data_IF_645663547351
#
_entry.id   IF_645663547351
#
_cell.length_a   1.000
_cell.length_b   1.000
_cell.length_c   1.000
_cell.angle_alpha   90.00
_cell.angle_beta   90.00
_cell.angle_gamma   90.00
#
_symmetry.space_group_name_H-M   'P 1'
#
loop_
_entity.id
_entity.type
_entity.pdbx_description
1 polymer ?
#
# COMPACT_ATOMS: atom_id res chain seq x y z
N UNK A 1 -18.22 12.36 -15.81
CA UNK A 1 -18.43 11.25 -15.97
C UNK A 1 -17.79 10.30 -14.95
N UNK A 2 -18.03 9.95 -13.82
CA UNK A 2 -17.18 8.97 -12.68
C UNK A 2 -17.34 7.84 -13.03
N UNK A 3 -16.31 7.17 -14.20
CA UNK A 3 -16.05 5.94 -14.31
C UNK A 3 -15.85 5.09 -13.17
N UNK A 4 -17.52 4.44 -12.69
CA UNK A 4 -17.16 3.36 -11.56
C UNK A 4 -16.46 2.26 -12.43
N UNK A 5 -15.27 2.16 -12.15
CA UNK A 5 -14.20 1.17 -12.62
C UNK A 5 -14.70 -0.50 -11.34
N UNK A 6 -15.80 -1.46 -11.66
CA UNK A 6 -15.62 -1.96 -10.52
C UNK A 6 -15.00 -3.18 -10.12
N UNK A 7 -14.61 -2.91 -9.16
CA UNK A 7 -13.12 -3.88 -8.37
C UNK A 7 -13.33 -5.06 -8.67
N UNK A 8 -12.40 -5.85 -9.24
CA UNK A 8 -12.43 -7.41 -9.50
C UNK A 8 -12.02 -8.35 -8.33
N UNK A 9 -12.75 -8.81 -7.83
CA UNK A 9 -12.67 -9.78 -6.55
C UNK A 9 -11.19 -10.85 -6.96
N UNK A 10 -10.13 -10.85 -6.44
CA UNK A 10 -8.70 -11.49 -6.84
C UNK A 10 -8.13 -12.20 -5.65
N UNK A 11 -8.47 -13.72 -6.14
CA UNK A 11 -7.90 -15.10 -5.21
C UNK A 11 -6.28 -14.92 -5.22
N UNK A 12 -5.50 -14.52 -4.28
CA UNK A 12 -3.67 -14.74 -4.14
C UNK A 12 -3.52 -15.01 -2.62
N UNK A 13 -2.63 -16.47 -2.54
CA UNK A 13 -2.10 -16.81 -1.38
C UNK A 13 -3.43 -17.24 -0.26
N UNK A 14 -4.42 -18.17 -0.75
CA UNK A 14 -5.49 -18.15 -0.28
C UNK A 14 -6.40 -17.95 0.42
N UNK A 15 -6.24 -16.04 0.14
CA UNK A 15 -7.16 -15.29 0.25
C UNK A 15 -8.00 -14.60 -0.92
N UNK A 16 -9.33 -14.21 -0.52
CA UNK A 16 -10.16 -13.76 -1.73
C UNK A 16 -10.07 -12.23 -1.15
N UNK A 17 -9.43 -11.31 -1.93
CA UNK A 17 -9.43 -9.68 -2.14
C UNK A 17 -10.35 -9.29 -2.37
N UNK A 18 -10.85 -8.22 -1.96
CA UNK A 18 -11.89 -7.26 -2.76
C UNK A 18 -11.36 -6.70 -4.14
N UNK A 19 -10.39 -5.94 -4.15
CA UNK A 19 -9.73 -5.93 -6.09
C UNK A 19 -8.77 -6.31 -6.12
N UNK A 20 -8.16 -6.50 -7.28
CA UNK A 20 -6.87 -6.89 -8.22
C UNK A 20 -5.94 -6.13 -7.43
N UNK A 21 -6.45 -4.97 -7.36
CA UNK A 21 -5.07 -3.72 -6.71
C UNK A 21 -4.51 -4.22 -5.43
N UNK A 22 -5.39 -4.48 -4.67
CA UNK A 22 -4.90 -5.25 -3.27
C UNK A 22 -4.10 -6.56 -3.40
N UNK A 23 -4.88 -7.49 -4.30
CA UNK A 23 -4.07 -8.84 -4.38
C UNK A 23 -2.62 -8.85 -4.77
N UNK A 24 -2.33 -7.50 -5.58
CA UNK A 24 -1.24 -7.18 -6.59
C UNK A 24 -0.28 -6.93 -5.50
N UNK A 25 -0.63 -5.90 -4.09
CA UNK A 25 -0.11 -5.27 -3.48
C UNK A 25 0.10 -6.37 -2.62
N UNK A 26 -0.59 -7.50 -2.44
CA UNK A 26 -0.30 -9.14 -1.53
C UNK A 26 1.10 -9.52 -1.96
N UNK A 27 0.70 -10.15 -2.98
CA UNK A 27 2.34 -10.47 -4.10
C UNK A 27 3.55 -9.47 -3.82
N UNK A 28 3.22 -8.39 -4.57
CA UNK A 28 4.29 -7.69 -4.27
C UNK A 28 5.00 -8.02 -2.80
N UNK A 29 4.32 -7.92 -1.64
CA UNK A 29 4.77 -7.88 -0.03
C UNK A 29 5.93 -9.06 0.33
N UNK A 30 5.02 -10.32 -0.52
CA UNK A 30 5.72 -11.44 -0.88
C UNK A 30 7.00 -11.26 -1.40
N UNK A 31 7.12 -10.61 -2.22
CA UNK A 31 8.56 -10.71 -3.35
C UNK A 31 9.16 -9.54 -2.55
N UNK A 32 9.09 -8.38 -1.82
CA UNK A 32 9.86 -7.99 -0.90
C UNK A 32 9.75 -8.69 0.55
N UNK A 33 9.57 -9.96 1.13
CA UNK A 33 9.71 -10.51 2.00
C UNK A 33 8.99 -10.16 3.17
N UNK A 34 7.93 -9.23 2.98
CA UNK A 34 7.48 -9.15 3.81
C UNK A 34 5.86 -9.51 4.26
N UNK A 35 5.55 -9.94 5.66
CA UNK A 35 4.47 -10.70 6.00
C UNK A 35 3.83 -9.80 6.29
N UNK A 36 2.55 -10.07 5.71
CA UNK A 36 1.19 -9.10 5.83
C UNK A 36 0.17 -9.81 6.06
N UNK A 37 -0.81 -9.16 6.92
CA UNK A 37 -2.27 -9.47 7.10
C UNK A 37 -3.36 -8.92 6.68
N UNK A 38 -3.99 -9.65 6.34
CA UNK A 38 -5.21 -8.98 5.18
C UNK A 38 -6.79 -8.78 5.91
N UNK A 39 -6.96 -7.09 6.03
CA UNK A 39 -7.99 -6.69 6.78
C UNK A 39 -8.40 -7.25 8.72
N UNK A 40 -6.74 -6.88 9.04
CA UNK A 40 -6.13 -7.54 10.15
C UNK A 40 -7.09 -7.02 11.41
N UNK A 41 -7.79 -6.19 11.40
CA UNK A 41 -8.68 -5.59 12.74
C UNK A 41 -9.84 -4.40 12.22
N UNK A 42 -10.29 -3.88 13.29
CA UNK A 42 -11.45 -2.81 13.03
C UNK A 42 -11.18 -1.99 13.69
N UNK A 43 -10.70 -0.85 13.86
CA UNK A 43 -10.65 0.34 14.63
C UNK A 43 -11.99 1.59 14.34
N UNK A 44 -12.29 2.72 15.01
CA UNK A 44 -12.88 3.55 15.23
C UNK A 44 -13.02 4.27 13.96
N UNK A 45 -13.88 3.76 12.99
CA UNK A 45 -14.09 4.77 11.59
C UNK A 45 -13.24 4.06 10.38
N UNK A 46 -12.02 3.07 10.95
CA UNK A 46 -11.04 2.76 9.90
C UNK A 46 -10.93 0.86 10.25
N UNK A 47 -11.35 0.50 9.10
CA UNK A 47 -10.12 -0.75 8.86
C UNK A 47 -9.18 -1.00 7.72
N UNK A 48 -8.04 -1.08 8.16
CA UNK A 48 -6.62 -0.92 7.34
C UNK A 48 -7.14 -1.93 5.87
N UNK A 49 -6.59 -2.34 5.00
CA UNK A 49 -6.28 -3.05 4.23
C UNK A 49 -5.66 -4.24 4.58
N UNK A 50 -4.50 -3.65 4.95
CA UNK A 50 -3.30 -4.61 5.28
C UNK A 50 -2.56 -4.32 7.08
N UNK A 51 -1.69 -5.63 7.66
CA UNK A 51 -0.66 -4.87 8.59
C UNK A 51 0.33 -5.90 7.99
N UNK A 52 1.81 -4.91 7.78
CA UNK A 52 2.56 -5.48 7.46
C UNK A 52 3.55 -5.56 8.62
N UNK A 53 4.32 -6.62 8.81
CA UNK A 53 5.31 -6.94 10.07
C UNK A 53 6.53 -6.13 9.45
N UNK A 54 7.23 -5.39 9.87
CA UNK A 54 8.34 -4.92 9.32
C UNK A 54 9.13 -4.83 10.98
N UNK A 55 10.46 -4.33 9.83
CA UNK A 55 11.71 -3.78 11.57
C UNK A 55 11.24 -2.94 12.23
N UNK A 56 9.82 -1.99 12.01
CA UNK A 56 9.75 -0.33 12.64
C UNK A 56 8.30 -1.08 13.88
N UNK A 57 8.15 -2.58 13.79
CA UNK A 57 7.12 -3.03 13.86
C UNK A 57 5.78 -3.27 12.77
N UNK A 58 4.60 -3.72 13.80
CA UNK A 58 3.35 -3.74 12.73
C UNK A 58 3.19 -1.83 11.64
N UNK A 59 3.36 -2.17 10.75
CA UNK A 59 2.87 -0.98 9.68
C UNK A 59 1.06 -1.24 9.22
N UNK A 60 0.13 -0.22 9.24
CA UNK A 60 -1.13 -0.07 8.96
C UNK A 60 -1.43 0.16 7.45
N UNK A 61 -1.62 -0.30 6.19
CA UNK A 61 -1.62 -0.08 5.27
C UNK A 61 -3.01 0.32 4.26
N UNK A 62 -3.35 1.44 3.67
CA UNK A 62 -4.60 1.78 3.24
C UNK A 62 -4.16 1.84 1.89
N UNK A 63 -5.04 0.89 0.97
CA UNK A 63 -5.03 0.96 -0.53
C UNK A 63 -6.05 1.58 -1.08
N UNK A 64 -5.80 2.74 -1.78
CA UNK A 64 -6.35 3.26 -3.16
C UNK A 64 -6.02 3.03 -4.60
N UNK A 65 -6.96 3.32 -5.39
CA UNK A 65 -7.17 3.38 -7.08
C UNK A 65 -6.63 4.77 -6.98
N UNK A 66 -5.92 5.34 -6.69
CA UNK A 66 -4.97 6.66 -6.54
C UNK A 66 -3.98 6.50 -7.59
N UNK A 67 -3.62 7.63 -8.44
CA UNK A 67 -2.21 7.40 -8.81
C UNK A 67 -1.15 8.95 -8.31
N UNK A 68 -0.89 8.10 -7.18
CA UNK A 68 -0.25 8.80 -6.02
C UNK A 68 1.29 9.52 -6.97
N UNK A 69 1.89 9.03 -7.49
CA UNK A 69 2.58 9.51 -8.43
C UNK A 69 2.39 10.68 -9.26
N UNK A 70 1.30 10.54 -10.23
CA UNK A 70 1.01 11.81 -11.03
C UNK A 70 0.20 13.02 -9.76
N UNK A 71 0.02 12.67 -8.95
CA UNK A 71 -0.79 14.09 -8.12
C UNK A 71 0.84 14.52 -7.44
N UNK A 72 2.01 13.80 -6.87
CA UNK A 72 3.05 14.36 -6.63
C UNK A 72 3.72 15.45 -7.50
N UNK A 73 4.00 14.99 -8.68
CA UNK A 73 4.58 15.67 -9.83
C UNK A 73 3.29 16.83 -9.85
N UNK A 74 2.40 17.29 -9.95
CA UNK A 74 1.45 18.29 -9.56
C UNK A 74 1.77 18.94 -8.62
N UNK A 75 1.71 18.58 -7.30
CA UNK A 75 1.88 19.20 -6.47
C UNK A 75 3.15 20.28 -6.09
N UNK A 76 4.36 19.05 -6.13
CA UNK A 76 5.85 19.69 -6.41
C UNK A 76 5.36 20.99 -7.54
N UNK A 77 5.14 20.61 -8.85
CA UNK A 77 4.76 21.47 -9.57
C UNK A 77 4.56 23.33 -8.90
N UNK A 78 3.48 22.78 -7.80
CA UNK A 78 2.96 24.28 -7.10
C UNK A 78 3.58 24.71 -6.29
N UNK A 79 4.30 23.84 -5.90
CA UNK A 79 5.04 24.79 -4.14
C UNK A 79 4.97 23.85 -2.98
N UNK A 80 6.24 23.68 -2.37
CA UNK A 80 6.47 22.86 -1.35
C UNK A 80 4.67 22.72 0.28
N UNK A 81 3.94 22.50 -0.53
CA UNK A 81 2.90 22.02 0.29
C UNK A 81 2.45 20.77 0.06
N UNK A 82 3.01 19.52 0.59
CA UNK A 82 2.47 18.29 0.15
C UNK A 82 1.69 17.85 1.01
N UNK A 83 0.35 18.43 0.43
CA UNK A 83 -0.97 18.54 1.23
C UNK A 83 -1.16 17.23 1.10
N UNK A 84 -2.30 16.70 2.44
CA UNK A 84 -2.84 15.95 3.08
C UNK A 84 -3.83 15.61 1.61
N UNK A 85 -3.28 13.98 1.55
CA UNK A 85 -4.30 13.56 0.18
C UNK A 85 -5.62 13.32 0.95
N UNK A 86 -6.74 14.10 0.70
CA UNK A 86 -7.74 13.52 1.26
C UNK A 86 -8.47 12.25 0.96
N UNK A 87 -8.32 10.90 0.12
CA UNK A 87 -8.35 9.79 -0.33
C UNK A 87 -8.09 9.23 1.32
N UNK A 88 -7.02 9.35 1.54
CA UNK A 88 -6.62 9.03 3.22
C UNK A 88 -6.94 9.36 4.46
N UNK A 89 -7.90 10.23 4.23
CA UNK A 89 -8.13 10.95 5.99
C UNK A 89 -8.51 9.77 6.87
N UNK A 90 -9.53 9.40 6.44
CA UNK A 90 -9.83 7.63 7.26
C UNK A 90 -8.48 7.08 8.32
N UNK A 91 -7.80 7.08 7.77
CA UNK A 91 -6.17 6.50 7.62
C UNK A 91 -5.24 7.07 8.77
N UNK A 92 -5.25 8.53 7.74
CA UNK A 92 -4.56 9.38 8.36
C UNK A 92 -4.66 9.91 9.85
N UNK A 93 -6.10 9.74 10.29
CA UNK A 93 -6.40 10.14 11.97
C UNK A 93 -5.63 9.07 12.84
N UNK A 94 -5.38 7.81 12.49
CA UNK A 94 -4.71 7.00 13.17
C UNK A 94 -3.29 7.03 13.46
N UNK A 95 -2.48 8.02 11.97
CA UNK A 95 -0.97 7.99 12.15
C UNK A 95 -0.50 8.46 13.56
N UNK A 96 -0.95 9.37 14.43
CA UNK A 96 -0.71 9.38 15.49
C UNK A 96 -0.22 8.38 16.61
N UNK A 97 -1.16 7.28 16.38
CA UNK A 97 -1.30 6.60 17.24
C UNK A 97 -0.29 5.28 16.38
N UNK A 98 -0.48 5.01 15.07
CA UNK A 98 -0.20 3.72 14.43
C UNK A 98 1.16 4.22 13.37
N UNK A 99 1.92 3.65 12.80
CA UNK A 99 2.79 3.60 11.72
C UNK A 99 1.45 3.20 10.61
N UNK A 100 1.44 4.31 9.54
CA UNK A 100 0.56 4.38 8.67
C UNK A 100 1.06 4.66 7.33
N UNK A 101 0.93 3.35 5.79
CA UNK A 101 1.39 3.77 4.82
C UNK A 101 0.10 3.48 4.03
N UNK A 102 0.67 4.27 2.94
CA UNK A 102 -0.68 4.96 1.72
C UNK A 102 -0.16 4.24 0.79
N UNK A 103 -0.87 3.50 0.11
CA UNK A 103 -0.40 2.96 -1.04
C UNK A 103 -1.62 3.19 -2.26
N UNK A 104 -0.83 3.41 -3.86
CA UNK A 104 -1.58 4.05 -4.76
C UNK A 104 -1.80 2.86 -5.99
N UNK A 105 -1.83 2.69 -7.38
CA UNK A 105 -1.92 1.90 -8.43
C UNK A 105 -0.68 1.33 -8.61
N UNK A 106 0.68 1.95 -7.80
CA UNK A 106 1.66 1.47 -8.39
C UNK A 106 2.71 2.00 -6.80
N UNK A 107 3.56 1.23 -6.50
CA UNK A 107 4.86 1.86 -5.69
C UNK A 107 5.52 3.13 -6.05
N UNK A 108 6.29 3.73 -5.38
CA UNK A 108 7.22 5.16 -5.69
C UNK A 108 8.25 4.31 -6.76
N UNK A 109 9.19 5.10 -7.32
CA UNK A 109 10.23 4.65 -7.79
C UNK A 109 11.34 4.74 -6.90
N UNK A 110 12.35 3.37 -7.42
CA UNK A 110 13.57 3.13 -6.80
C UNK A 110 14.01 4.59 -5.97
N UNK A 111 14.95 4.11 -4.49
CA UNK A 111 15.07 5.45 -3.79
C UNK A 111 14.27 6.24 -3.09
N UNK A 112 12.64 5.63 -3.05
CA UNK A 112 12.06 6.38 -2.58
C UNK A 112 11.70 5.55 -1.43
N UNK A 113 10.62 5.84 -0.42
CA UNK A 113 9.18 4.27 0.14
C UNK A 113 8.67 3.35 -0.68
N UNK A 114 7.99 3.02 -0.48
CA UNK A 114 7.21 1.90 -1.91
C UNK A 114 5.36 2.56 -1.54
N UNK A 115 5.39 3.92 -0.51
CA UNK A 115 4.18 4.63 -1.10
C UNK A 115 4.45 5.28 -0.19
N UNK A 116 3.35 6.10 0.58
CA UNK A 116 3.42 7.54 1.09
C UNK A 116 3.39 7.16 2.50
N UNK A 117 4.63 7.03 3.50
CA UNK A 117 4.26 7.01 5.26
C UNK A 117 3.34 8.12 5.78
N UNK A 118 2.94 8.11 6.46
CA UNK A 118 2.74 8.52 7.71
C UNK A 118 4.05 9.08 8.69
N UNK A 119 3.80 10.22 8.94
CA UNK A 119 5.28 10.97 9.87
C UNK A 119 5.10 9.75 11.29
N UNK A 120 6.02 9.53 11.60
CA UNK A 120 6.32 8.36 12.66
C UNK A 120 4.67 9.11 13.87
N UNK A 121 4.44 8.01 14.68
CA UNK A 121 3.49 8.44 15.72
C UNK A 121 4.21 8.94 16.81
N UNK A 122 3.72 9.88 17.75
CA UNK A 122 4.13 10.57 18.37
C UNK A 122 5.37 9.86 19.56
N UNK A 123 4.98 8.59 19.76
CA UNK A 123 5.76 7.59 20.75
C UNK A 123 6.72 6.70 19.87
N UNK A 124 6.64 7.10 18.60
CA UNK A 124 7.75 6.21 17.98
C UNK A 124 9.06 6.05 18.50
N UNK A 125 9.94 4.33 18.64
CA UNK A 125 10.56 4.36 19.08
C UNK A 125 11.67 4.59 18.00
N UNK A 126 11.63 4.97 16.87
CA UNK A 126 12.45 5.31 15.59
C UNK A 126 12.55 6.69 14.93
N UNK A 127 13.55 7.24 14.38
CA UNK A 127 13.53 8.16 14.02
C UNK A 127 12.80 7.84 12.76
N UNK A 128 12.48 9.19 11.86
CA UNK A 128 12.37 9.49 10.54
C UNK A 128 12.93 8.66 9.58
N UNK A 129 14.35 9.01 9.35
CA UNK A 129 15.32 8.18 8.30
C UNK A 129 15.09 6.32 8.19
N UNK A 130 14.79 6.34 9.48
CA UNK A 130 14.78 4.42 9.68
C UNK A 130 13.36 4.09 9.31
N UNK A 131 12.53 4.81 9.59
CA UNK A 131 11.21 4.74 9.17
C UNK A 131 11.31 4.59 7.56
N UNK A 132 11.88 5.83 7.03
CA UNK A 132 12.00 5.50 5.05
C UNK A 132 12.35 4.18 4.78
N UNK A 133 13.39 4.46 5.38
CA UNK A 133 14.48 3.05 5.16
C UNK A 133 14.18 1.60 5.18
N UNK A 134 12.87 1.68 6.42
CA UNK A 134 12.32 0.30 6.82
C UNK A 134 11.16 -0.34 5.47
N UNK A 135 10.70 0.89 4.77
CA UNK A 135 9.46 1.04 4.09
C UNK A 135 9.99 1.31 2.47
N UNK A 136 11.86 1.27 1.73
CA UNK A 136 12.38 1.36 0.93
C UNK A 136 12.50 0.05 0.27
N UNK A 137 12.01 0.14 -0.76
CA UNK A 137 12.57 -1.36 -1.74
C UNK A 137 13.53 -1.10 -2.90
N UNK A 138 14.48 -1.56 -3.19
CA UNK A 138 15.41 -1.62 -4.34
C UNK A 138 14.47 -2.06 -5.86
N UNK A 139 14.95 -1.49 -6.37
CA UNK A 139 13.94 -1.44 -7.81
C UNK A 139 12.21 -2.22 -7.97
N UNK A 140 11.59 -1.41 -7.30
CA UNK A 140 9.85 -1.98 -6.42
C UNK A 140 9.09 -2.02 -8.46
N UNK A 141 9.73 -1.53 -9.09
CA UNK A 141 8.98 -1.42 -10.44
C UNK A 141 9.13 -3.06 -11.08
N UNK A 142 10.17 -3.79 -10.81
CA UNK A 142 10.69 -4.59 -11.30
C UNK A 142 9.51 -5.85 -10.55
N UNK A 143 9.52 -5.81 -8.77
CA UNK A 143 8.74 -6.30 -7.76
C UNK A 143 7.01 -6.13 -8.39
N UNK A 144 6.87 -4.69 -8.50
CA UNK A 144 5.47 -4.62 -9.54
C UNK A 144 5.09 -5.27 -10.52
N UNK A 145 5.91 -5.20 -11.31
CA UNK A 145 5.64 -6.04 -12.88
C UNK A 145 5.01 -7.51 -12.30
N UNK A 146 6.18 -8.26 -11.58
CA UNK A 146 6.07 -9.38 -11.29
C UNK A 146 5.16 -9.64 -10.75
N UNK A 147 4.28 -9.02 -9.42
CA UNK A 147 3.20 -9.34 -9.01
C UNK A 147 1.81 -9.04 -9.62
N UNK A 148 2.06 -8.29 -10.89
CA UNK A 148 1.36 -8.00 -11.75
C UNK A 148 1.01 -9.08 -12.11
N UNK A 149 2.04 -9.89 -12.57
CA UNK A 149 1.73 -11.17 -13.54
C UNK A 149 1.46 -12.28 -12.68
N UNK A 150 1.75 -12.03 -11.24
CA UNK A 150 1.31 -13.42 -10.45
C UNK A 150 -0.17 -13.29 -10.45
N UNK A 151 -0.87 -12.09 -10.12
CA UNK A 151 -2.59 -12.05 -9.64
C UNK A 151 -3.10 -11.84 -11.11
N UNK A 152 -2.73 -12.13 -12.16
CA UNK A 152 -3.00 -12.03 -13.54
C UNK A 152 -3.94 -13.21 -13.59
N UNK A 153 -5.40 -13.07 -14.31
CA UNK A 153 -6.14 -14.14 -14.40
C UNK A 153 -5.54 -14.89 -15.58
N UNK A 154 -5.39 -16.41 -15.42
CA UNK A 154 -5.21 -17.00 -16.20
C UNK A 154 -6.26 -18.14 -16.49
N UNK A 155 -6.63 -18.61 -17.80
CA UNK A 155 -7.15 -19.91 -18.14
C UNK A 155 -7.23 -20.92 -17.82
N UNK A 156 -6.36 -21.58 -17.72
CA UNK A 156 -6.08 -22.65 -17.12
C UNK A 156 -6.16 -22.96 -15.72
N UNK A 157 -6.15 -21.49 -14.80
CA UNK A 157 -6.20 -22.10 -13.27
C UNK A 157 -7.37 -22.76 -12.73
N UNK A 158 -8.28 -22.56 -13.48
CA UNK A 158 -9.76 -23.16 -13.01
C UNK A 158 -9.98 -24.47 -13.02
N UNK A 159 -8.95 -25.80 -13.35
CA UNK A 159 -9.18 -26.98 -13.42
C UNK A 159 -8.49 -27.92 -12.34
N UNK A 160 -7.92 -26.94 -11.24
CA UNK A 160 -7.76 -27.42 -10.41
C UNK A 160 -8.46 -27.00 -9.08
N UNK A 161 -9.90 -27.28 -8.42
CA UNK A 161 -10.34 -26.78 -7.45
C UNK A 161 -11.78 -28.00 -7.37
#
# INVERSE_FOLDING_TARGET
>A
MTYTIKAIPTTYAGVNFRSRLEARWAAFFDLCGWKWDYEPLDLEGWAPDFLLRTVLGPVLVEVKPYDVVAKLDEELARGPSVGRISEYDKAANHGKHHQVLYLGLSPLSDGYPVGFPAIPPLNAPYPYAVMLDAITVNRPEHLWAEAGNIVQWHPSRRAAA
#
